data_IF_832525766140
#
_entry.id   IF_832525766140
#
_cell.length_a   1.000
_cell.length_b   1.000
_cell.length_c   1.000
_cell.angle_alpha   90.00
_cell.angle_beta   90.00
_cell.angle_gamma   90.00
#
_symmetry.space_group_name_H-M   'P 1'
#
loop_
_entity.id
_entity.type
_entity.pdbx_description
1 polymer ?
#
# COMPACT_ATOMS: atom_id res chain seq x y z
N UNK A 1 -17.87 13.63 -20.22
CA UNK A 1 -17.61 15.18 -19.27
C UNK A 1 -15.95 14.58 -19.44
N UNK A 2 -14.68 15.31 -19.73
CA UNK A 2 -13.32 14.65 -19.44
C UNK A 2 -12.97 15.24 -18.07
N UNK A 3 -12.69 14.76 -17.50
CA UNK A 3 -12.15 14.71 -15.74
C UNK A 3 -10.66 15.03 -15.77
N UNK A 4 -10.10 16.90 -15.24
CA UNK A 4 -8.84 17.10 -15.65
C UNK A 4 -8.09 17.23 -14.08
N UNK A 5 -6.97 16.96 -13.70
CA UNK A 5 -5.97 17.85 -12.50
C UNK A 5 -5.43 18.60 -13.25
N UNK A 6 -4.98 20.07 -13.43
CA UNK A 6 -4.32 20.53 -13.95
C UNK A 6 -4.08 20.39 -15.87
N UNK A 7 -2.34 20.13 -16.23
CA UNK A 7 -2.69 19.50 -17.33
C UNK A 7 -2.90 18.19 -17.80
N UNK A 8 -3.02 17.43 -16.38
CA UNK A 8 -3.99 16.14 -16.61
C UNK A 8 -4.81 15.47 -17.11
N UNK A 9 -5.28 14.42 -17.68
CA UNK A 9 -6.55 14.27 -17.78
C UNK A 9 -6.36 12.53 -17.56
N UNK A 10 -7.76 12.36 -16.86
CA UNK A 10 -8.40 11.15 -16.43
C UNK A 10 -8.19 10.20 -17.57
N UNK A 11 -7.54 9.26 -17.43
CA UNK A 11 -6.74 7.87 -18.81
C UNK A 11 -7.86 6.50 -18.31
N UNK A 12 -7.88 6.30 -17.28
CA UNK A 12 -8.72 5.21 -16.48
C UNK A 12 -9.09 5.51 -14.61
N UNK A 13 -10.18 4.48 -14.12
CA UNK A 13 -10.20 4.56 -13.36
C UNK A 13 -11.08 3.07 -12.79
N UNK A 14 -10.03 2.77 -11.45
CA UNK A 14 -10.49 1.38 -10.79
C UNK A 14 -11.79 1.80 -9.87
N UNK A 15 -13.07 1.38 -9.64
CA UNK A 15 -14.25 1.81 -8.52
C UNK A 15 -14.02 0.94 -7.42
N UNK A 16 -13.08 -0.20 -7.91
CA UNK A 16 -13.38 -0.89 -6.86
C UNK A 16 -11.83 -0.48 -5.78
N UNK A 17 -10.83 -0.28 -6.49
CA UNK A 17 -9.54 -0.22 -5.91
C UNK A 17 -9.66 1.59 -5.18
N UNK A 18 -9.80 2.57 -6.32
CA UNK A 18 -9.69 4.09 -6.10
C UNK A 18 -8.32 4.28 -7.20
N UNK A 19 -8.22 2.87 -7.60
CA UNK A 19 -6.81 3.64 -8.45
C UNK A 19 -7.42 4.39 -9.58
N UNK A 20 -6.64 5.48 -10.02
CA UNK A 20 -6.56 6.24 -11.14
C UNK A 20 -5.32 6.60 -11.93
N UNK A 21 -5.29 6.63 -13.10
CA UNK A 21 -4.18 6.63 -14.30
C UNK A 21 -4.46 7.72 -15.06
N UNK A 22 -3.46 8.69 -15.10
CA UNK A 22 -3.47 10.24 -15.63
C UNK A 22 -2.88 9.99 -16.75
N UNK A 23 -3.08 10.55 -17.87
CA UNK A 23 -2.25 11.09 -18.74
C UNK A 23 -2.33 12.34 -19.12
N UNK A 24 -1.02 12.97 -19.59
CA UNK A 24 -0.60 14.32 -19.92
C UNK A 24 0.54 14.21 -21.17
N UNK A 25 0.02 15.01 -22.13
CA UNK A 25 1.60 14.85 -23.19
C UNK A 25 1.98 16.10 -23.44
N UNK A 26 3.23 15.90 -22.95
CA UNK A 26 4.20 17.03 -22.84
C UNK A 26 4.94 17.69 -23.75
N UNK A 27 4.24 17.53 -25.32
CA UNK A 27 4.58 18.15 -27.14
C UNK A 27 5.20 16.90 -27.25
N UNK A 28 6.06 16.43 -26.31
CA UNK A 28 6.93 14.84 -27.17
C UNK A 28 6.65 13.33 -27.46
N UNK A 29 6.15 13.44 -25.81
CA UNK A 29 6.00 12.61 -25.17
C UNK A 29 4.83 12.41 -24.23
N UNK A 30 3.76 10.74 -24.64
CA UNK A 30 2.75 10.68 -23.38
C UNK A 30 3.09 9.83 -22.14
N UNK A 31 3.00 10.87 -20.84
CA UNK A 31 3.36 10.74 -19.59
C UNK A 31 2.26 10.00 -18.65
N UNK A 32 2.43 8.89 -18.32
CA UNK A 32 1.30 8.48 -17.58
C UNK A 32 1.63 8.43 -16.01
N UNK A 33 0.46 8.73 -14.69
CA UNK A 33 0.93 8.81 -13.56
C UNK A 33 -0.60 7.93 -13.19
N UNK A 34 -0.40 7.22 -12.27
CA UNK A 34 -1.25 5.92 -11.23
C UNK A 34 -0.70 6.07 -10.57
N UNK A 35 -2.20 6.89 -9.54
CA UNK A 35 -2.48 7.35 -8.26
C UNK A 35 -2.72 5.89 -7.61
N UNK A 36 -2.35 5.52 -6.56
CA UNK A 36 -2.82 4.53 -5.24
C UNK A 36 -3.18 5.16 -4.24
N UNK A 37 -4.88 5.49 -3.83
CA UNK A 37 -5.08 6.06 -2.79
C UNK A 37 -4.96 4.79 -1.60
N UNK A 38 -4.37 5.60 -0.45
CA UNK A 38 -3.74 4.77 0.85
C UNK A 38 -4.28 5.24 1.73
N UNK A 39 -4.92 5.93 2.03
CA UNK A 39 -5.09 6.70 3.27
C UNK A 39 -5.69 5.59 3.95
N UNK A 40 -7.51 4.75 3.09
CA UNK A 40 -8.31 4.44 4.42
C UNK A 40 -7.42 3.72 4.22
N UNK A 41 -6.52 2.91 3.94
CA UNK A 41 -5.80 1.11 4.63
C UNK A 41 -5.11 1.95 5.54
N UNK A 42 -4.67 2.87 5.85
CA UNK A 42 -3.63 3.29 6.36
C UNK A 42 -4.36 3.60 8.05
N UNK A 43 -5.62 4.59 7.74
CA UNK A 43 -6.43 4.69 9.06
C UNK A 43 -6.90 3.54 9.64
N UNK A 44 -7.49 2.46 8.71
CA UNK A 44 -7.72 1.42 9.18
C UNK A 44 -6.62 0.58 9.78
N UNK A 45 -5.39 0.16 9.27
CA UNK A 45 -4.52 -0.23 10.06
C UNK A 45 -4.00 0.32 10.95
N UNK A 46 -3.93 1.83 11.57
CA UNK A 46 -3.72 2.37 12.53
C UNK A 46 -4.85 2.56 13.78
N UNK A 47 -5.92 2.22 13.18
CA UNK A 47 -7.17 1.75 14.08
C UNK A 47 -6.83 0.29 14.78
N UNK A 48 -6.65 -0.70 13.83
CA UNK A 48 -6.56 -1.83 14.05
C UNK A 48 -5.37 -2.07 15.38
N UNK A 49 -4.22 -1.14 14.91
CA UNK A 49 -3.35 -1.07 15.80
C UNK A 49 -3.18 -0.62 16.90
N UNK A 50 -4.15 0.26 17.30
CA UNK A 50 -4.48 0.68 18.66
C UNK A 50 -5.26 0.21 18.90
N UNK A 51 -6.55 -0.86 18.60
CA UNK A 51 -7.32 -1.66 19.08
C UNK A 51 -6.40 -3.12 19.00
N UNK A 52 -5.04 -3.23 19.20
CA UNK A 52 -4.67 -4.59 19.13
C UNK A 52 -4.39 -5.33 20.40
N UNK A 53 -4.17 -4.21 21.25
CA UNK A 53 -3.84 -4.94 22.68
C UNK A 53 -4.54 -5.71 23.43
N UNK A 54 -6.14 -5.25 23.30
CA UNK A 54 -7.12 -6.12 23.53
C UNK A 54 -7.57 -7.40 22.96
N UNK A 55 -7.72 -7.63 21.22
CA UNK A 55 -8.06 -8.47 20.27
C UNK A 55 -6.80 -9.48 20.15
N UNK A 56 -5.59 -9.61 20.51
CA UNK A 56 -4.73 -10.28 19.71
C UNK A 56 -4.72 -12.04 21.12
N UNK A 57 -5.64 -12.41 20.85
CA UNK A 57 -5.94 -14.21 21.68
C UNK A 57 -6.10 -14.95 19.97
N UNK A 58 -5.01 -15.76 19.85
CA UNK A 58 -5.20 -16.46 19.28
C UNK A 58 -3.84 -16.97 18.37
N UNK A 59 -3.84 -18.09 17.61
CA UNK A 59 -2.84 -18.09 16.81
C UNK A 59 -2.74 -17.48 15.47
N UNK A 60 -3.14 -16.64 15.04
CA UNK A 60 -3.25 -16.31 13.69
C UNK A 60 -3.56 -14.85 13.78
N UNK A 61 -3.24 -13.27 13.80
CA UNK A 61 -2.99 -12.58 13.35
C UNK A 61 -2.21 -11.75 11.96
N UNK A 62 -3.14 -10.83 11.53
CA UNK A 62 -2.94 -10.19 10.17
C UNK A 62 -1.52 -8.94 11.35
N UNK A 63 -0.51 -9.05 10.96
CA UNK A 63 0.87 -8.22 11.20
C UNK A 63 0.81 -7.27 10.09
N UNK A 64 0.28 -6.87 9.19
CA UNK A 64 0.35 -5.82 8.56
C UNK A 64 -0.70 -5.63 6.85
N UNK A 65 -1.41 -4.53 6.34
CA UNK A 65 -2.08 -4.01 5.37
C UNK A 65 -1.15 -3.37 4.22
N UNK A 66 -0.66 -4.27 3.27
CA UNK A 66 0.18 -3.40 2.30
C UNK A 66 -0.45 -3.57 0.47
N UNK A 67 -0.58 -2.06 0.26
CA UNK A 67 -1.08 -1.71 -1.19
C UNK A 67 -0.04 -2.60 -1.77
N UNK A 68 -0.87 -3.51 -2.83
CA UNK A 68 -0.16 -4.53 -3.58
C UNK A 68 0.91 -3.67 -4.69
N UNK A 69 0.88 -2.64 -5.00
CA UNK A 69 1.92 -2.20 -5.76
C UNK A 69 3.16 -1.68 -4.60
N UNK A 70 3.21 -1.36 -3.41
CA UNK A 70 4.55 -1.46 -2.49
C UNK A 70 5.01 -2.86 -2.24
N UNK A 71 3.67 -3.96 -2.10
CA UNK A 71 4.53 -5.41 -2.22
C UNK A 71 5.22 -5.38 -2.91
N UNK A 72 4.97 -5.78 -4.28
CA UNK A 72 5.53 -6.08 -5.39
C UNK A 72 6.89 -4.83 -5.90
N UNK A 73 6.32 -3.83 -5.57
CA UNK A 73 7.84 -2.59 -5.56
C UNK A 73 9.03 -3.33 -4.75
N UNK A 74 8.29 -3.65 -3.29
CA UNK A 74 9.34 -3.35 -2.59
C UNK A 74 9.91 -5.03 -2.74
N UNK A 75 9.56 -5.91 -3.44
CA UNK A 75 9.91 -7.66 -3.20
C UNK A 75 9.67 -8.36 -2.30
N UNK A 76 8.10 -7.72 -1.34
CA UNK A 76 7.75 -8.67 -0.69
C UNK A 76 7.06 -9.52 -0.99
N UNK A 77 6.42 -9.71 -1.98
CA UNK A 77 5.43 -10.90 -2.52
C UNK A 77 6.38 -12.45 -3.09
N UNK A 78 7.73 -11.88 -3.26
CA UNK A 78 8.76 -12.54 -3.73
C UNK A 78 9.09 -13.15 -2.72
N UNK A 79 9.68 -12.49 -1.51
CA UNK A 79 10.40 -13.10 -0.35
C UNK A 79 9.08 -13.99 0.83
N UNK A 80 8.25 -13.09 0.54
CA UNK A 80 7.04 -14.42 1.19
C UNK A 80 6.99 -15.64 0.35
N UNK A 81 6.62 -15.72 -1.07
CA UNK A 81 6.45 -16.88 -1.83
C UNK A 81 7.82 -17.64 -1.45
N UNK A 82 9.10 -17.60 -1.46
CA UNK A 82 10.41 -18.04 -1.30
C UNK A 82 10.67 -18.25 0.27
N UNK A 83 9.68 -17.98 1.54
CA UNK A 83 9.83 -18.16 2.83
C UNK A 83 10.86 -17.18 3.55
N UNK A 84 11.31 -16.16 2.66
CA UNK A 84 12.61 -15.39 3.45
C UNK A 84 11.78 -14.60 4.32
N UNK A 85 11.70 -15.19 5.37
CA UNK A 85 10.82 -14.33 6.56
C UNK A 85 11.66 -13.35 7.31
N UNK A 86 12.84 -13.10 6.80
CA UNK A 86 14.39 -12.54 7.93
C UNK A 86 13.77 -11.40 6.66
N UNK A 87 13.82 -10.90 5.12
CA UNK A 87 13.52 -10.04 4.81
C UNK A 87 12.32 -9.09 4.87
N UNK A 88 10.75 -9.75 4.92
CA UNK A 88 9.98 -9.48 5.75
C UNK A 88 9.77 -8.55 6.93
N UNK A 89 10.33 -9.23 8.00
CA UNK A 89 10.39 -8.86 9.11
C UNK A 89 11.38 -7.59 8.94
N UNK A 90 12.43 -7.79 8.03
CA UNK A 90 13.45 -6.28 8.41
C UNK A 90 12.31 -5.23 7.42
N UNK A 91 11.76 -5.16 6.35
CA UNK A 91 10.87 -4.60 5.66
C UNK A 91 9.81 -3.98 6.84
N UNK A 92 9.14 -4.48 7.21
CA UNK A 92 8.13 -4.44 8.41
C UNK A 92 8.42 -3.87 9.62
N UNK A 93 9.61 -3.94 9.96
CA UNK A 93 10.42 -3.34 11.59
C UNK A 93 11.02 -2.26 10.70
N UNK A 94 11.05 -1.56 9.51
CA UNK A 94 11.46 -0.13 9.26
C UNK A 94 10.74 0.60 9.74
N UNK A 95 11.05 1.97 9.93
CA UNK A 95 10.35 3.24 10.64
C UNK A 95 9.48 3.73 9.30
N UNK A 96 10.15 3.95 8.28
CA UNK A 96 9.32 4.30 6.96
C UNK A 96 8.28 3.36 6.48
N UNK A 97 7.95 1.98 6.90
CA UNK A 97 7.20 1.43 6.27
C UNK A 97 5.90 0.64 7.67
N UNK A 98 6.00 1.99 9.14
CA UNK A 98 5.60 1.80 10.33
C UNK A 98 4.13 1.71 10.21
N UNK A 99 3.67 2.98 8.81
CA UNK A 99 2.03 2.57 8.44
C UNK A 99 1.03 1.73 7.96
N UNK A 100 2.00 0.71 7.41
CA UNK A 100 1.23 -0.51 6.73
C UNK A 100 1.18 -1.86 7.96
N UNK A 101 2.30 -1.61 9.10
CA UNK A 101 1.75 -2.45 10.26
C UNK A 101 0.86 -2.51 11.36
N UNK A 102 -0.23 -3.26 11.40
CA UNK A 102 -1.26 -3.42 12.77
C UNK A 102 -0.92 -4.01 13.86
N UNK A 103 0.77 -4.26 14.09
CA UNK A 103 0.91 -4.81 15.10
C UNK A 103 2.32 -3.63 15.43
N UNK A 104 2.13 -3.23 16.92
CA UNK A 104 3.29 -2.79 17.62
C UNK A 104 4.33 -3.69 18.31
N UNK A 105 5.04 -3.10 18.44
CA UNK A 105 6.84 -3.71 18.92
C UNK A 105 7.10 -4.08 17.84
N UNK A 106 8.13 -5.59 17.65
CA UNK A 106 9.17 -6.40 16.76
C UNK A 106 8.26 -7.73 16.44
N UNK A 107 8.64 -7.84 15.20
CA UNK A 107 8.12 -9.22 14.60
C UNK A 107 9.19 -10.36 14.17
#
# INVERSE_FOLDING_TARGET
MIIRDGSWSLYDYDQMTGRSVWHYFDGEKDVFRVDYPVDNLMSENAGIRNSAERAWKGDWHRVASIPLNVAHGAGLVQAHSEGDDRFVKRFLNNSDNRAWRTKEGHL
#
